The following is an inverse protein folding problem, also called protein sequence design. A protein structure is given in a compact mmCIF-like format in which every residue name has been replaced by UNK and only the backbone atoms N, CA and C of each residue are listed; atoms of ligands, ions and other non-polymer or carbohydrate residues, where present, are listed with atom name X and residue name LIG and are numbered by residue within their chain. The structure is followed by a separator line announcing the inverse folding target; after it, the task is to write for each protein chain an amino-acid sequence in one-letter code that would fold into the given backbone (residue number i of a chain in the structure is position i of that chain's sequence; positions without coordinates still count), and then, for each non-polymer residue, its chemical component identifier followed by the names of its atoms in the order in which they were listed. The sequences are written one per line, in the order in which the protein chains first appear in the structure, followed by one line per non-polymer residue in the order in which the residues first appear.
data_IF_584264838607
#
_entry.id   IF_584264838607
#
_cell.length_a   1.000
_cell.length_b   1.000
_cell.length_c   1.000
_cell.angle_alpha   90.00
_cell.angle_beta   90.00
_cell.angle_gamma   90.00
#
_symmetry.space_group_name_H-M   'P 1'
#
loop_
_entity.id
_entity.type
_entity.pdbx_description
1 polymer ?
#
# COMPACT_ATOMS: atom_id res chain seq x y z
N UNK A 1 -0.98 -19.40 -2.65
CA UNK A 1 -0.88 -19.01 -1.89
C UNK A 1 -1.67 -18.09 -1.40
N UNK A 2 -2.48 -17.92 0.24
CA UNK A 2 -3.21 -17.15 0.39
C UNK A 2 -2.60 -16.37 1.66
N UNK A 3 -2.62 -15.46 1.57
CA UNK A 3 -2.04 -14.22 2.67
C UNK A 3 -2.95 -14.48 3.65
N UNK A 4 -2.71 -14.30 4.92
CA UNK A 4 -3.90 -14.46 5.67
C UNK A 4 -3.62 -13.21 6.65
N UNK A 5 -5.15 -12.81 6.80
CA UNK A 5 -4.96 -11.14 7.85
C UNK A 5 -3.72 -10.96 8.86
N UNK A 6 -3.79 -12.23 9.53
CA UNK A 6 -2.36 -12.81 10.77
C UNK A 6 -1.11 -11.94 9.92
N UNK A 7 -0.79 -12.61 8.64
CA UNK A 7 0.59 -12.67 8.05
C UNK A 7 0.42 -11.28 7.80
N UNK A 8 -0.28 -10.57 7.27
CA UNK A 8 0.09 -8.95 7.07
C UNK A 8 0.18 -8.54 8.24
N UNK A 9 -0.33 -8.65 9.74
CA UNK A 9 0.40 -7.84 10.46
C UNK A 9 1.41 -8.55 11.33
N UNK A 10 1.56 -9.66 11.51
CA UNK A 10 2.78 -10.39 12.12
C UNK A 10 4.26 -10.09 11.22
N UNK A 11 3.82 -10.18 9.82
CA UNK A 11 5.22 -9.61 8.47
C UNK A 11 5.82 -8.45 9.00
N UNK A 12 4.02 -7.25 9.04
CA UNK A 12 4.78 -5.76 9.34
C UNK A 12 5.80 -6.06 10.95
N UNK A 13 5.49 -6.34 11.72
CA UNK A 13 5.93 -6.42 12.97
C UNK A 13 7.29 -7.30 13.06
N UNK A 14 7.42 -8.52 12.13
CA UNK A 14 8.96 -9.28 11.99
C UNK A 14 9.48 -8.00 11.02
N UNK A 15 9.24 -7.74 10.07
CA UNK A 15 9.91 -6.86 9.07
C UNK A 15 10.77 -5.18 9.79
N UNK A 16 9.77 -5.14 10.93
CA UNK A 16 10.42 -3.65 11.89
C UNK A 16 11.27 -4.22 13.03
N UNK A 17 11.04 -5.19 13.36
CA UNK A 17 12.38 -6.22 14.35
C UNK A 17 13.49 -6.18 13.36
N UNK A 18 13.34 -6.63 12.39
CA UNK A 18 14.87 -6.56 11.87
C UNK A 18 15.23 -5.69 11.06
N UNK A 19 14.43 -4.82 10.19
CA UNK A 19 15.06 -2.87 10.41
C UNK A 19 15.89 -2.34 11.57
N UNK A 20 15.05 -2.78 12.82
CA UNK A 20 15.67 -2.44 14.15
C UNK A 20 17.09 -3.17 14.48
N UNK A 21 17.39 -3.71 13.81
CA UNK A 21 18.59 -4.72 14.15
C UNK A 21 19.60 -4.69 12.67
N UNK A 22 19.40 -3.69 11.62
CA UNK A 22 19.89 -3.71 10.60
C UNK A 22 19.90 -4.74 9.71
N UNK A 23 19.09 -6.02 9.56
CA UNK A 23 19.22 -6.84 9.28
C UNK A 23 18.20 -7.08 8.39
N UNK A 24 18.48 -7.71 6.99
CA UNK A 24 17.87 -7.64 5.83
C UNK A 24 16.71 -8.83 6.13
N UNK A 25 15.40 -8.45 5.94
CA UNK A 25 14.11 -9.58 6.01
C UNK A 25 13.92 -10.07 4.40
N UNK A 26 13.30 -11.18 5.25
CA UNK A 26 13.49 -12.33 3.69
C UNK A 26 12.43 -11.92 2.85
N UNK A 27 11.59 -11.00 2.90
CA UNK A 27 10.51 -10.46 1.82
C UNK A 27 10.20 -8.59 2.27
N UNK A 28 9.57 -7.81 1.09
CA UNK A 28 9.17 -7.02 1.36
C UNK A 28 7.88 -7.16 1.73
N UNK A 29 7.36 -6.20 2.97
CA UNK A 29 5.49 -6.19 3.08
C UNK A 29 5.39 -4.95 2.46
N UNK A 30 5.46 -4.19 1.78
CA UNK A 30 5.07 -3.18 1.04
C UNK A 30 5.06 -3.85 -0.29
N UNK A 31 5.68 -4.76 -0.74
CA UNK A 31 5.28 -5.46 -2.04
C UNK A 31 4.08 -6.81 -1.67
N UNK A 32 4.60 -7.02 -0.52
CA UNK A 32 3.00 -8.33 0.06
C UNK A 32 2.07 -7.47 -0.08
N UNK A 33 1.87 -6.24 0.44
CA UNK A 33 0.76 -5.59 0.22
C UNK A 33 -0.01 -5.28 -1.18
N UNK A 34 1.47 -4.59 -1.63
CA UNK A 34 0.57 -4.14 -3.15
C UNK A 34 0.37 -5.35 -4.17
N UNK A 35 0.92 -6.49 -4.09
CA UNK A 35 0.72 -7.87 -4.43
C UNK A 35 -0.85 -8.64 -4.21
N UNK A 36 -1.44 -8.36 -3.00
CA UNK A 36 -2.42 -8.84 -2.38
C UNK A 36 -3.62 -8.27 -3.25
N UNK A 37 -3.36 -6.20 -3.27
CA UNK A 37 -4.28 -5.49 -3.37
C UNK A 37 -3.98 -5.82 -5.26
N UNK A 38 -3.59 -6.23 -5.80
CA UNK A 38 -3.65 -6.14 -7.48
C UNK A 38 -3.97 -7.63 -7.45
N UNK A 39 -3.67 -8.94 -7.54
CA UNK A 39 -4.31 -10.41 -7.72
C UNK A 39 -5.20 -10.77 -6.55
N UNK A 40 -5.75 -9.78 -5.47
CA UNK A 40 -6.95 -10.62 -5.07
C UNK A 40 -8.23 -9.66 -5.00
N UNK A 41 -9.08 -9.98 -5.83
CA UNK A 41 -9.97 -8.79 -5.92
C UNK A 41 -11.67 -9.45 -4.83
N UNK A 42 -11.24 -10.06 -4.42
CA UNK A 42 -12.17 -9.96 -2.75
C UNK A 42 -12.72 -9.65 -1.93
N UNK A 43 -14.25 -9.31 -1.72
CA UNK A 43 -14.61 -8.58 -1.12
C UNK A 43 -14.12 -8.79 0.33
N UNK A 44 -14.34 -9.65 1.17
CA UNK A 44 -13.67 -10.36 2.65
C UNK A 44 -11.94 -9.62 2.68
N UNK A 45 -11.30 -9.96 1.44
CA UNK A 45 -10.21 -9.47 1.37
C UNK A 45 -9.87 -7.71 1.74
N UNK A 46 -10.70 -7.53 1.16
CA UNK A 46 -10.60 -5.85 0.77
C UNK A 46 -10.67 -5.32 2.39
N UNK A 47 -11.83 -6.09 3.00
CA UNK A 47 -12.05 -5.53 4.44
C UNK A 47 -10.58 -5.86 5.66
N UNK A 48 -10.11 -6.65 5.35
CA UNK A 48 -8.71 -6.51 6.63
C UNK A 48 -7.37 -6.09 5.55
N UNK A 49 -7.59 -6.01 4.11
CA UNK A 49 -6.64 -5.43 3.90
C UNK A 49 -6.65 -3.98 4.01
N UNK A 50 -7.53 -3.12 3.40
CA UNK A 50 -7.80 -1.87 3.23
C UNK A 50 -7.10 -0.80 4.37
N UNK A 51 -7.19 -1.59 5.94
CA UNK A 51 -6.40 -0.17 6.68
C UNK A 51 -5.00 -0.58 6.92
N UNK A 52 -4.13 -1.77 6.71
CA UNK A 52 -2.88 -1.63 6.19
C UNK A 52 -2.17 -1.17 4.81
N UNK A 53 -3.09 -1.21 4.04
CA UNK A 53 -2.35 -0.51 2.40
C UNK A 53 -3.01 0.63 2.80
N UNK A 54 -3.64 1.35 3.42
CA UNK A 54 -4.16 2.65 3.42
C UNK A 54 -2.69 3.13 4.48
N UNK A 55 -2.62 2.73 5.54
CA UNK A 55 -1.03 3.20 6.84
C UNK A 55 0.06 2.87 5.28
N UNK A 56 0.28 1.94 5.07
CA UNK A 56 1.26 1.49 3.84
C UNK A 56 1.54 2.85 2.86
N UNK A 57 0.32 3.46 2.14
CA UNK A 57 0.14 4.60 1.21
C UNK A 57 0.48 5.78 2.11
N UNK A 58 0.09 6.07 2.93
CA UNK A 58 0.10 7.65 3.83
C UNK A 58 1.41 7.83 4.64
N UNK A 59 2.08 6.42 4.99
CA UNK A 59 3.63 6.80 5.46
C UNK A 59 4.69 6.57 4.17
N UNK A 60 3.88 6.13 2.96
CA UNK A 60 5.16 6.45 1.42
C UNK A 60 5.43 7.26 1.08
N UNK A 61 4.16 7.93 0.94
CA UNK A 61 3.32 9.27 0.51
C UNK A 61 4.18 10.21 1.10
N UNK A 62 4.05 10.57 2.36
CA UNK A 62 4.65 11.64 3.39
C UNK A 62 6.10 11.41 3.48
N UNK A 63 7.06 10.32 3.42
CA UNK A 63 8.05 9.92 3.15
C UNK A 63 8.56 10.30 2.03
N UNK A 64 8.20 10.03 0.76
CA UNK A 64 8.47 10.92 -0.50
C UNK A 64 8.36 12.20 -0.38
N UNK A 65 7.29 13.15 0.18
CA UNK A 65 7.31 14.18 0.10
C UNK A 65 8.51 15.21 0.93
N UNK A 66 8.29 14.34 2.05
CA UNK A 66 9.77 14.46 2.80
C UNK A 66 11.27 14.90 2.23
N UNK A 67 11.25 13.11 1.40
CA UNK A 67 12.02 13.71 0.60
C UNK A 67 12.87 14.22 -0.84
N UNK A 68 11.42 14.75 -1.77
CA UNK A 68 11.21 15.74 -2.44
C UNK A 68 11.06 17.25 -1.84
N UNK A 69 10.78 17.39 -1.02
CA UNK A 69 10.75 19.13 0.03
C UNK A 69 12.36 19.18 -0.02
N UNK A 70 13.39 18.15 0.50
CA UNK A 70 15.05 18.16 0.94
C UNK A 70 15.22 18.47 -0.44
N UNK A 71 15.16 17.81 -1.64
CA UNK A 71 15.63 18.05 -2.75
C UNK A 71 15.38 19.03 -3.85
N UNK A 72 14.44 19.61 -3.34
CA UNK A 72 13.57 20.95 -4.35
C UNK A 72 14.41 22.07 -3.23
N UNK A 73 14.70 21.84 -2.09
CA UNK A 73 15.66 23.18 -1.38
C UNK A 73 16.59 23.15 -1.93
N UNK A 74 17.27 22.12 -2.41
CA UNK A 74 18.77 22.13 -2.78
C UNK A 74 19.31 22.48 -4.71
N UNK A 75 18.13 21.45 -5.09
CA UNK A 75 18.14 22.22 -6.52
C UNK A 75 16.82 22.19 -7.22
N UNK A 76 16.53 23.25 -8.60
CA UNK A 76 14.89 23.14 -9.04
C UNK A 76 14.88 22.52 -9.72
N UNK A 77 13.69 21.63 -10.11
CA UNK A 77 13.49 21.38 -11.31
C UNK A 77 13.68 19.40 -11.30
N UNK A 78 14.15 19.03 -10.18
CA UNK A 78 13.97 17.47 -10.47
C UNK A 78 12.85 16.95 -10.29
N UNK A 79 12.42 15.90 -11.30
CA UNK A 79 11.60 14.64 -11.14
C UNK A 79 12.11 13.50 -10.34
N UNK A 80 11.03 13.21 -9.99
CA UNK A 80 11.15 11.80 -9.55
C UNK A 80 11.75 11.11 -10.69
N UNK A 81 12.65 9.74 -10.64
CA UNK A 81 13.20 8.84 -11.63
C UNK A 81 11.96 7.20 -11.67
N UNK A 82 11.25 7.10 -12.48
CA UNK A 82 10.67 5.39 -12.17
C UNK A 82 11.55 4.37 -12.30
N UNK A 83 11.61 3.52 -11.25
CA UNK A 83 12.38 2.06 -11.49
C UNK A 83 11.11 1.04 -11.88
N UNK A 84 11.57 0.03 -12.57
CA UNK A 84 10.70 -1.16 -12.33
C UNK A 84 11.93 -2.51 -12.54
N UNK A 85 12.56 -2.47 -11.19
CA UNK A 85 14.02 -3.55 -11.32
C UNK A 85 13.53 -4.75 -10.63
N UNK A 86 13.76 -5.87 -11.26
CA UNK A 86 13.35 -7.02 -10.34
C UNK A 86 14.12 -7.23 -8.93
N UNK A 87 15.07 -6.80 -9.37
CA UNK A 87 16.63 -6.77 -7.99
C UNK A 87 16.13 -5.96 -6.64
N UNK A 88 15.94 -6.74 -5.84
CA UNK A 88 15.77 -6.72 -4.35
C UNK A 88 16.84 -5.46 -4.07
N UNK A 89 16.50 -4.21 -3.65
CA UNK A 89 17.15 -2.97 -3.45
C UNK A 89 17.22 -3.16 -1.90
N UNK A 90 18.16 -3.24 -1.16
CA UNK A 90 18.07 -2.81 0.57
C UNK A 90 18.26 -1.72 0.47
N UNK A 91 18.37 -0.54 1.91
CA UNK A 91 18.72 -0.11 2.64
C UNK A 91 19.88 -0.07 2.96
N UNK A 92 21.18 0.79 2.65
CA UNK A 92 22.28 0.93 3.51
C UNK A 92 22.42 0.64 4.71
N UNK A 93 21.71 1.36 5.43
CA UNK A 93 21.70 1.87 6.45
C UNK A 93 20.73 0.73 7.81
N UNK A 94 19.92 0.63 7.63
CA UNK A 94 18.51 -0.05 8.05
C UNK A 94 18.10 -2.18 7.69
N UNK A 95 18.72 -2.09 6.24
CA UNK A 95 18.41 -3.29 5.69
C UNK A 95 17.20 -3.60 5.46
N UNK A 96 16.37 -2.75 5.42
CA UNK A 96 14.97 -2.76 4.67
C UNK A 96 14.92 -2.87 3.32
N UNK A 97 13.89 -3.77 2.23
CA UNK A 97 13.78 -3.89 0.99
C UNK A 97 12.71 -2.41 0.68
N UNK A 98 13.44 -1.87 0.12
CA UNK A 98 12.83 -0.97 -0.67
C UNK A 98 12.08 -0.85 -2.23
N UNK A 99 10.72 -1.72 -1.77
CA UNK A 99 10.27 -2.42 -2.46
C UNK A 99 9.15 -0.33 -3.37
N UNK A 100 8.53 0.31 -3.07
CA UNK A 100 7.96 1.27 -3.28
C UNK A 100 8.77 2.50 -3.92
N UNK A 101 10.01 2.62 -3.10
CA UNK A 101 10.68 3.72 -3.72
C UNK A 101 12.45 3.54 -2.85
N UNK A 102 13.25 4.50 -3.23
CA UNK A 102 14.43 4.49 -2.63
C UNK A 102 14.82 5.79 -3.26
N UNK A 103 16.45 6.27 -2.49
CA UNK A 103 16.91 7.29 -2.76
C UNK A 103 18.21 7.11 -2.85
N UNK A 104 18.67 7.31 -4.05
CA UNK A 104 20.48 7.40 -4.58
C UNK A 104 20.95 8.87 -4.71
N UNK A 105 22.11 8.78 -5.01
CA UNK A 105 22.88 9.91 -4.53
C UNK A 105 24.11 9.95 -6.11
N UNK A 106 24.31 10.72 -6.96
CA UNK A 106 25.09 11.11 -7.61
C UNK A 106 26.60 11.03 -7.06
N UNK A 107 26.67 12.51 -5.94
CA UNK A 107 27.58 12.83 -5.39
C UNK A 107 28.33 12.23 -4.12
N UNK A 108 28.00 11.29 -4.20
CA UNK A 108 28.91 9.98 -3.28
C UNK A 108 30.00 9.15 -4.14
N UNK A 109 29.79 8.97 -5.56
CA UNK A 109 30.25 8.04 -6.22
C UNK A 109 30.08 6.76 -5.52
N UNK A 110 28.93 6.66 -4.91
CA UNK A 110 28.02 5.59 -4.07
C UNK A 110 27.05 4.72 -4.80
N UNK A 111 26.87 3.66 -5.94
CA UNK A 111 25.50 3.24 -5.78
C UNK A 111 24.57 2.75 -5.02
N UNK A 112 24.91 3.07 -3.65
CA UNK A 112 24.10 3.14 -1.83
C UNK A 112 23.12 3.49 -2.48
N UNK A 113 21.73 2.22 -1.87
CA UNK A 113 20.71 2.88 -1.87
C UNK A 113 20.11 3.29 -0.13
N UNK A 114 19.06 4.29 -0.43
CA UNK A 114 18.24 4.53 1.14
C UNK A 114 17.34 4.63 1.29
N UNK A 115 16.72 3.76 2.31
CA UNK A 115 14.88 4.15 2.27
C UNK A 115 14.69 5.76 2.70
N UNK A 116 13.48 5.99 2.52
CA UNK A 116 13.01 7.46 2.66
C UNK A 116 13.55 7.64 3.69
N UNK A 117 13.40 7.10 4.89
CA UNK A 117 13.93 7.54 6.32
C UNK A 117 15.22 7.97 7.01
N UNK A 118 15.99 6.97 6.09
CA UNK A 118 17.50 7.19 6.49
C UNK A 118 18.54 7.61 5.18
N UNK A 119 17.58 8.51 4.22
CA UNK A 119 18.35 9.45 3.27
C UNK A 119 19.49 10.21 3.46
N UNK A 120 19.41 10.82 4.64
CA UNK A 120 20.44 11.59 5.06
C UNK A 120 21.40 10.96 5.73
N UNK A 121 20.85 9.46 6.72
CA UNK A 121 22.33 9.02 7.05
C UNK A 121 23.63 7.85 6.00
N UNK A 122 22.86 8.02 5.30
CA UNK A 122 23.68 6.69 3.97
C UNK A 122 24.02 8.06 3.01
N UNK A 123 23.34 9.38 2.71
CA UNK A 123 24.27 10.09 1.64
C UNK A 123 24.37 11.38 2.31
N UNK A 124 24.65 11.96 3.41
CA UNK A 124 24.55 13.03 4.10
C UNK A 124 23.60 13.76 3.54
N UNK A 125 23.63 15.24 4.35
CA UNK A 125 22.54 16.38 4.55
C UNK A 125 22.37 17.00 3.27
N UNK A 126 23.19 16.87 2.68
CA UNK A 126 23.08 18.15 0.86
C UNK A 126 22.46 17.09 -0.06
N UNK A 127 21.27 17.27 0.10
CA UNK A 127 19.99 16.75 -0.53
C UNK A 127 20.69 16.86 -2.45
N UNK A 128 21.68 17.98 -2.72
CA UNK A 128 21.67 18.46 -4.43
C UNK A 128 22.32 17.48 -5.25
N UNK A 129 22.76 16.31 -4.96
CA UNK A 129 23.05 15.06 -5.78
C UNK A 129 21.67 14.06 -5.26
N UNK A 130 20.69 13.85 -4.51
CA UNK A 130 19.91 13.29 -4.83
C UNK A 130 18.95 12.71 -5.30
N UNK A 131 18.39 11.45 -5.85
CA UNK A 131 17.20 11.18 -6.84
C UNK A 131 16.52 10.17 -5.88
N UNK A 132 15.19 10.73 -6.05
CA UNK A 132 13.72 9.79 -5.61
C UNK A 132 13.42 8.89 -6.97
N UNK A 133 13.66 7.65 -6.51
CA UNK A 133 13.61 6.48 -7.44
C UNK A 133 11.68 6.08 -6.87
N UNK A 134 10.99 5.87 -7.99
CA UNK A 134 9.56 5.53 -7.22
C UNK A 134 9.46 4.05 -8.16
N UNK A 135 8.97 3.23 -7.81
CA UNK A 135 8.19 1.89 -8.27
C UNK A 135 6.57 2.18 -9.12
N UNK A 136 6.26 2.55 -8.23
CA UNK A 136 4.59 3.08 -8.46
C UNK A 136 4.49 4.59 -8.19
N UNK A 137 3.90 5.47 -9.26
CA UNK A 137 3.46 7.26 -8.52
C UNK A 137 2.58 7.30 -7.43
N UNK A 138 2.41 8.19 -7.12
CA UNK A 138 1.49 8.59 -5.96
C UNK A 138 -0.04 8.41 -6.26
N UNK A 139 -0.32 8.74 -7.89
CA UNK A 139 -1.69 8.47 -8.11
C UNK A 139 -2.06 6.95 -8.44
N UNK A 140 -1.25 5.55 -8.27
CA UNK A 140 -1.23 4.73 -8.44
C UNK A 140 -1.59 4.02 -6.63
N UNK A 141 -1.30 4.10 -5.72
CA UNK A 141 -1.24 4.07 -4.37
C UNK A 141 -2.39 4.51 -4.38
N UNK A 142 -2.59 5.35 -4.41
CA UNK A 142 -3.99 6.30 -3.84
C UNK A 142 -5.26 5.97 -4.34
N UNK A 143 -4.78 6.20 -5.99
CA UNK A 143 -6.29 4.25 -6.53
C UNK A 143 -6.41 3.54 -6.28
N UNK A 144 -5.50 3.24 -5.69
CA UNK A 144 -5.59 1.70 -5.38
C UNK A 144 -6.28 1.34 -3.34
N UNK A 145 -6.01 2.34 -2.80
CA UNK A 145 -6.31 2.74 -1.53
C UNK A 145 -7.82 3.22 -1.95
N UNK A 146 -7.93 3.45 -2.16
CA UNK A 146 -9.53 4.25 -2.94
C UNK A 146 -10.25 3.04 -3.40
N UNK A 147 -9.95 2.26 -4.16
CA UNK A 147 -10.78 1.13 -4.37
C UNK A 147 -11.04 -0.15 -3.47
N UNK A 148 -9.86 -0.23 -2.78
CA UNK A 148 -9.85 -1.17 -1.42
C UNK A 148 -10.94 -0.43 -0.29
N UNK A 149 -11.01 0.63 -0.21
CA UNK A 149 -11.71 1.39 1.13
C UNK A 149 -13.52 1.14 0.61
N UNK A 150 -13.82 1.42 -1.01
CA UNK A 150 -14.95 1.54 -1.81
C UNK A 150 -15.43 -0.24 -1.36
N UNK A 151 -14.84 -1.27 -1.75
CA UNK A 151 -14.46 -2.71 -1.62
C UNK A 151 -14.85 -3.08 -0.22
N UNK A 152 -14.30 -2.59 0.83
CA UNK A 152 -13.97 -2.97 2.01
C UNK A 152 -15.58 -2.26 2.37
N UNK A 153 -16.27 -1.23 2.23
CA UNK A 153 -17.48 -0.62 3.05
C UNK A 153 -18.54 -0.87 2.15
N UNK A 154 -18.99 -1.46 0.86
CA UNK A 154 -19.83 -2.34 -0.09
C UNK A 154 -20.53 -3.39 0.86
N UNK A 155 -20.38 -4.28 1.38
CA UNK A 155 -21.31 -4.54 2.52
C UNK A 155 -22.05 -4.17 3.72
N UNK A 156 -21.50 -3.18 4.06
CA UNK A 156 -21.90 -2.28 5.15
C UNK A 156 -23.08 -0.92 4.22
N UNK A 157 -22.77 -0.47 3.42
CA UNK A 157 -23.78 0.29 2.34
C UNK A 157 -24.66 -0.50 2.05
N UNK A 158 -24.83 -1.40 1.47
CA UNK A 158 -25.77 -2.75 0.87
C UNK A 158 -26.31 -2.86 1.96
N UNK A 159 -26.46 -3.20 3.06
CA UNK A 159 -27.21 -3.27 4.42
C UNK A 159 -27.96 -2.36 4.65
N UNK A 160 -27.47 -0.93 4.71
CA UNK A 160 -28.22 0.29 5.26
C UNK A 160 -28.92 0.36 3.82
N UNK A 161 -28.85 0.61 2.62
CA UNK A 161 -29.82 0.55 1.47
C UNK A 161 -30.63 0.00 1.86
N UNK A 162 -30.86 -1.61 1.61
CA UNK A 162 -31.59 -2.80 2.26
C UNK A 162 -32.90 -1.93 3.16
N UNK A 163 -32.10 -1.95 4.58
CA UNK A 163 -32.96 -0.99 5.73
C UNK A 163 -33.73 -0.05 5.30
N UNK A 164 -33.49 1.26 4.90
CA UNK A 164 -33.85 2.32 4.38
C UNK A 164 -35.08 1.96 3.14
N UNK A 165 -34.13 1.42 2.28
CA UNK A 165 -35.42 0.74 1.00
C UNK A 165 -36.83 -0.05 2.10
N UNK A 166 -37.03 -0.96 2.34
CA UNK A 166 -37.66 -1.06 3.25
C UNK A 166 -38.77 -0.69 4.07
N UNK A 167 -38.08 0.08 4.97
CA UNK A 167 -38.75 1.42 5.70
C UNK A 167 -39.56 2.04 4.90
N UNK A 168 -39.08 2.69 3.72
CA UNK A 168 -39.51 3.28 3.01
C UNK A 168 -41.09 2.44 1.52
N UNK A 169 -40.73 1.52 1.99
CA UNK A 169 -41.55 0.23 1.07
C UNK A 169 -42.29 -0.51 2.06
N UNK A 170 -42.73 -0.54 2.43
CA UNK A 170 -43.84 -1.49 3.39
C UNK A 170 -44.30 -3.02 2.64
N UNK A 171 -44.47 -2.86 1.57
CA UNK A 171 -44.91 -4.08 0.34
C UNK A 171 -44.17 -3.75 -0.75
N UNK A 172 -42.53 -3.92 -0.51
CA UNK A 172 -42.07 -3.41 -1.95
C UNK A 172 -42.24 -4.78 -2.74
N UNK A 173 -42.25 -4.14 -4.62
CA UNK A 173 -42.45 -5.04 -5.49
C UNK A 173 -41.74 -5.98 -5.53
N UNK A 174 -41.60 -7.78 -5.69
CA UNK A 174 -41.19 -8.74 -5.93
C UNK A 174 -39.50 -8.64 -6.51
N UNK A 175 -39.95 -8.19 -7.54
CA UNK A 175 -38.72 -7.41 -8.97
C UNK A 175 -37.37 -6.62 -8.01
N UNK A 176 -37.92 -5.61 -6.95
CA UNK A 176 -37.05 -5.11 -6.83
C UNK A 176 -36.39 -5.53 -5.73
N UNK A 177 -36.57 -6.82 -4.62
CA UNK A 177 -36.53 -7.65 -3.58
C UNK A 177 -35.33 -8.16 -4.06
N UNK A 178 -35.91 -9.12 -5.68
CA UNK A 178 -35.08 -9.90 -6.19
C UNK A 178 -33.62 -9.18 -6.77
N UNK A 179 -33.59 -8.16 -7.23
CA UNK A 179 -32.49 -7.04 -7.36
C UNK A 179 -31.52 -6.85 -6.39
N UNK A 180 -31.83 -6.83 -4.97
CA UNK A 180 -31.35 -6.01 -3.71
C UNK A 180 -30.44 -7.78 -3.32
N UNK A 181 -31.65 -8.65 -3.43
CA UNK A 181 -31.19 -10.33 -3.20
C UNK A 181 -29.70 -10.72 -4.05
N UNK A 182 -29.68 -10.48 -5.27
CA UNK A 182 -28.95 -10.52 -6.30
C UNK A 182 -27.74 -9.91 -5.61
N UNK A 183 -27.89 -8.88 -5.52
CA UNK A 183 -26.63 -7.77 -5.26
C UNK A 183 -26.04 -8.02 -4.16
N UNK A 184 -26.78 -8.58 -3.54
CA UNK A 184 -26.57 -9.09 -1.57
C UNK A 184 -25.41 -10.28 -1.66
N UNK A 185 -25.82 -10.97 -3.28
CA UNK A 185 -25.30 -12.97 -3.06
C UNK A 185 -23.21 -12.27 -3.49
N UNK A 186 -23.69 -11.24 -4.61
CA UNK A 186 -22.63 -10.90 -5.18
C UNK A 186 -21.36 -10.43 -3.82
N UNK A 187 -22.06 -9.47 -3.14
CA UNK A 187 -21.23 -8.87 -1.72
C UNK A 187 -20.66 -10.34 -0.86
N UNK A 188 -21.56 -11.52 -0.83
CA UNK A 188 -21.57 -12.24 0.46
C UNK A 188 -20.88 -13.53 -0.54
N UNK A 189 -20.62 -13.47 -1.69
CA UNK A 189 -19.77 -14.55 -2.06
C UNK A 189 -18.36 -14.49 -2.40
N UNK A 190 -17.60 -14.05 -0.64
CA UNK A 190 -16.91 -14.48 -0.88
C UNK A 190 -16.94 -15.82 -0.23
N UNK A 191 -15.48 -16.57 -0.51
CA UNK A 191 -15.53 -18.05 -0.74
C UNK A 191 -15.72 -18.37 0.88
N UNK A 192 -15.85 -19.44 1.68
CA UNK A 192 -15.94 -19.93 2.90
C UNK A 192 -14.68 -19.82 2.75
N UNK A 193 -14.34 -19.50 4.62
CA UNK A 193 -12.98 -19.76 4.98
C UNK A 193 -13.05 -21.62 4.80
N UNK A 194 -11.81 -22.11 4.33
CA UNK A 194 -11.32 -23.16 4.67
C UNK A 194 -11.20 -23.45 5.97
N UNK A 195 -11.75 -24.57 6.84
CA UNK A 195 -11.58 -24.59 8.23
C UNK A 195 -10.12 -25.46 7.86
#
# INVERSE_FOLDING_TARGET
NFALPDWVMDGLACVRRYQKHARQPVFSHDELLVSIALHNQQLHTAAWLHPAFEDMVQREIHGRDRVRSLIRAAVSGVEDEPFDDDTEIACAHCKTLCYLSHVVSTAANSTAAACLSHAEQVHGTQAAGWTLRVRHPDTFLTSHASRLAERAAAPVAWQQRVRRFLVQHPRPPLRMLRGLVQEGQKIAMAPPELD
#
